data_IF_048390120757
#
_entry.id   IF_048390120757
#
_cell.length_a   1.000
_cell.length_b   1.000
_cell.length_c   1.000
_cell.angle_alpha   90.00
_cell.angle_beta   90.00
_cell.angle_gamma   90.00
#
_symmetry.space_group_name_H-M   'P 1'
#
loop_
_entity.id
_entity.type
_entity.pdbx_description
1 polymer ?
#
# COMPACT_ATOMS: atom_id res chain seq x y z
N UNK A 1 23.74 -8.33 4.15
CA UNK A 1 24.33 -8.58 2.79
C UNK A 1 23.02 -7.93 2.18
N UNK A 2 23.44 -7.69 0.82
CA UNK A 2 22.19 -7.18 -0.04
C UNK A 2 21.02 -8.13 -0.95
N UNK A 3 22.03 -9.03 -0.50
CA UNK A 3 21.90 -10.12 -1.96
C UNK A 3 20.13 -10.54 -2.10
N UNK A 4 19.24 -10.58 -1.43
CA UNK A 4 17.84 -10.78 -2.20
C UNK A 4 16.52 -9.47 -1.64
N UNK A 5 17.58 -8.42 -1.71
CA UNK A 5 16.53 -7.53 -1.14
C UNK A 5 15.81 -6.45 -2.28
N UNK A 6 16.37 -6.58 -3.47
CA UNK A 6 15.31 -6.07 -4.45
C UNK A 6 15.64 -7.14 -5.89
N UNK A 7 14.78 -6.69 -6.35
CA UNK A 7 14.40 -7.17 -7.92
C UNK A 7 15.35 -7.45 -9.08
N UNK A 8 16.16 -6.54 -8.91
CA UNK A 8 17.55 -6.31 -9.71
C UNK A 8 18.39 -7.50 -9.38
N UNK A 9 18.78 -7.82 -7.65
CA UNK A 9 19.23 -8.57 -7.63
C UNK A 9 19.08 -10.09 -8.23
N UNK A 10 17.74 -10.19 -8.36
CA UNK A 10 17.28 -11.84 -8.54
C UNK A 10 17.55 -11.88 -10.32
N UNK A 11 17.25 -10.61 -10.74
CA UNK A 11 17.24 -10.52 -12.08
C UNK A 11 18.45 -10.65 -12.98
N UNK A 12 19.68 -10.28 -11.98
CA UNK A 12 21.02 -10.52 -12.04
C UNK A 12 21.41 -11.48 -11.57
N UNK A 13 20.89 -12.16 -10.73
CA UNK A 13 21.32 -13.49 -10.40
C UNK A 13 20.91 -14.42 -11.35
N UNK A 14 19.89 -14.57 -11.92
CA UNK A 14 19.18 -15.32 -12.76
C UNK A 14 19.86 -15.72 -14.32
N UNK A 15 20.45 -14.65 -14.33
CA UNK A 15 21.18 -14.27 -15.43
C UNK A 15 22.61 -14.82 -16.08
N UNK A 16 23.20 -14.64 -14.79
CA UNK A 16 24.79 -14.86 -14.29
C UNK A 16 24.80 -16.39 -14.51
N UNK A 17 23.69 -16.89 -13.53
CA UNK A 17 23.62 -18.53 -13.09
C UNK A 17 22.51 -19.16 -14.57
N UNK A 18 22.12 -18.76 -14.99
CA UNK A 18 21.21 -19.34 -16.00
C UNK A 18 20.26 -19.42 -15.45
N UNK A 19 19.77 -19.46 -14.09
CA UNK A 19 18.81 -19.86 -13.63
C UNK A 19 17.92 -18.85 -13.80
N UNK A 20 16.06 -19.21 -13.79
CA UNK A 20 15.52 -18.27 -14.37
C UNK A 20 14.60 -17.75 -13.27
N UNK A 21 14.26 -16.34 -13.53
CA UNK A 21 13.77 -15.61 -12.31
C UNK A 21 12.56 -16.22 -11.54
N UNK A 22 11.78 -17.23 -12.00
CA UNK A 22 11.04 -18.05 -11.41
C UNK A 22 11.38 -18.70 -10.32
N UNK A 23 12.73 -19.34 -10.59
CA UNK A 23 13.29 -20.16 -10.04
C UNK A 23 14.06 -19.88 -8.54
N UNK A 24 14.49 -18.55 -8.85
CA UNK A 24 14.80 -17.65 -7.97
C UNK A 24 13.93 -17.28 -7.19
N UNK A 25 12.57 -16.69 -7.72
CA UNK A 25 11.84 -16.44 -6.78
C UNK A 25 11.59 -17.50 -5.89
N UNK A 26 11.19 -18.89 -6.03
CA UNK A 26 10.94 -19.94 -5.59
C UNK A 26 11.85 -19.60 -4.68
N UNK A 27 13.38 -20.07 -4.63
CA UNK A 27 14.25 -20.46 -4.08
C UNK A 27 14.32 -19.41 -2.41
N UNK A 28 13.83 -18.54 -3.09
CA UNK A 28 13.54 -17.11 -1.67
C UNK A 28 12.71 -17.24 -1.14
N UNK A 29 11.12 -17.71 -1.57
CA UNK A 29 10.11 -18.46 -0.88
C UNK A 29 10.45 -19.47 -0.09
N UNK A 30 11.09 -20.24 -0.31
CA UNK A 30 11.54 -20.94 0.53
C UNK A 30 12.03 -20.95 1.77
N UNK A 31 13.38 -20.30 1.13
CA UNK A 31 14.03 -19.80 2.61
C UNK A 31 13.16 -18.84 3.65
N UNK A 32 12.74 -17.79 3.29
CA UNK A 32 11.73 -17.67 3.74
C UNK A 32 10.65 -18.22 4.64
N UNK A 33 10.36 -18.80 3.98
CA UNK A 33 8.99 -20.40 5.53
C UNK A 33 9.96 -20.88 6.17
N UNK A 34 11.27 -21.59 5.58
CA UNK A 34 12.02 -22.20 6.29
C UNK A 34 12.54 -21.50 7.65
N UNK A 35 13.11 -20.44 7.41
CA UNK A 35 13.72 -18.99 8.19
C UNK A 35 13.48 -18.72 8.85
N UNK A 36 11.69 -18.93 8.63
CA UNK A 36 10.72 -18.14 9.48
C UNK A 36 10.95 -16.29 9.66
N UNK A 37 11.48 -15.71 8.37
CA UNK A 37 11.84 -14.46 8.01
C UNK A 37 10.35 -13.90 7.97
N UNK A 38 10.24 -12.59 8.59
CA UNK A 38 8.77 -11.89 8.51
C UNK A 38 9.30 -11.24 7.05
N UNK A 39 7.71 -11.53 6.25
CA UNK A 39 7.89 -10.73 4.96
C UNK A 39 7.23 -9.01 5.42
N UNK A 40 7.48 -8.16 4.84
CA UNK A 40 6.98 -7.05 4.97
C UNK A 40 5.82 -6.67 5.12
N UNK A 41 5.08 -5.46 5.68
CA UNK A 41 3.62 -5.52 5.27
C UNK A 41 3.15 -5.65 4.09
N UNK A 42 2.04 -5.90 3.79
CA UNK A 42 1.32 -6.31 2.50
C UNK A 42 -0.07 -5.46 2.44
N UNK A 43 -0.78 -5.62 4.10
CA UNK A 43 -2.10 -5.11 3.91
C UNK A 43 -2.01 -3.82 4.06
N UNK A 44 -3.21 -3.11 3.47
CA UNK A 44 -3.03 -1.45 3.12
C UNK A 44 -3.25 -1.00 4.27
N UNK A 45 -3.69 -1.79 5.59
CA UNK A 45 -4.36 -1.40 6.78
C UNK A 45 -2.73 -1.29 8.00
N UNK A 46 -1.30 -1.95 7.02
CA UNK A 46 -0.45 -2.08 8.08
C UNK A 46 0.05 -0.54 7.67
N UNK A 47 0.30 0.27 6.54
CA UNK A 47 0.93 1.59 6.27
C UNK A 47 0.14 2.40 6.59
N UNK A 48 -1.05 2.30 7.59
CA UNK A 48 -1.92 3.89 7.63
C UNK A 48 -1.10 4.33 9.39
N UNK A 49 -1.17 3.82 10.23
CA UNK A 49 -0.37 4.16 11.16
C UNK A 49 1.15 5.45 10.88
N UNK A 50 1.84 4.59 10.34
CA UNK A 50 3.39 5.70 9.38
C UNK A 50 2.51 6.73 8.64
N UNK A 51 1.78 6.72 7.92
CA UNK A 51 1.65 7.23 6.80
C UNK A 51 0.76 8.47 7.78
N UNK A 52 -0.34 7.94 8.62
CA UNK A 52 -1.06 9.50 9.43
C UNK A 52 -0.01 9.73 10.40
N UNK A 53 0.80 9.31 10.95
CA UNK A 53 1.88 9.82 11.98
C UNK A 53 2.65 10.84 10.80
N UNK A 54 2.94 10.69 10.12
CA UNK A 54 3.86 11.63 8.93
C UNK A 54 3.40 12.52 8.30
N UNK A 55 1.92 12.24 8.32
CA UNK A 55 0.78 13.49 7.77
C UNK A 55 0.26 14.58 8.92
N UNK A 56 0.85 13.99 10.03
CA UNK A 56 -0.23 14.30 11.31
C UNK A 56 -1.46 14.48 11.34
N UNK A 57 -1.74 13.43 10.92
CA UNK A 57 -3.32 13.43 10.84
C UNK A 57 -3.92 12.45 11.98
N UNK A 58 -5.18 12.88 12.62
CA UNK A 58 -5.26 12.39 13.98
C UNK A 58 -5.74 10.81 14.37
N UNK A 59 -5.78 10.42 15.54
CA UNK A 59 -5.73 8.70 15.62
C UNK A 59 -7.60 8.47 15.09
N UNK A 60 -8.46 9.60 15.55
CA UNK A 60 -9.36 9.45 14.41
C UNK A 60 -9.70 9.62 12.62
N UNK A 61 -8.70 10.31 12.48
CA UNK A 61 -8.33 9.65 10.92
C UNK A 61 -8.21 8.37 10.43
N UNK A 62 -6.70 8.09 11.62
CA UNK A 62 -6.47 6.98 11.56
C UNK A 62 -7.82 5.11 11.22
N UNK A 63 -8.51 5.75 12.54
CA UNK A 63 -9.89 5.01 12.92
C UNK A 63 -10.68 4.81 11.54
N UNK A 64 -11.09 6.15 10.99
CA UNK A 64 -11.82 6.15 9.62
C UNK A 64 -11.23 5.73 8.45
N UNK A 65 -9.86 5.66 8.35
CA UNK A 65 -8.96 5.11 7.08
C UNK A 65 -8.89 3.63 7.23
N UNK A 66 -9.04 3.30 8.48
CA UNK A 66 -8.82 1.89 8.49
C UNK A 66 -9.64 1.11 8.27
N UNK A 67 -11.56 1.79 8.74
CA UNK A 67 -12.63 1.30 8.37
C UNK A 67 -12.97 1.09 6.90
N UNK A 68 -12.34 2.39 5.70
CA UNK A 68 -12.71 2.59 4.69
C UNK A 68 -11.94 1.20 4.09
N UNK A 69 -10.65 1.25 4.18
CA UNK A 69 -9.74 -0.11 3.61
C UNK A 69 -10.37 -1.45 3.94
N UNK A 70 -11.15 -1.59 5.25
CA UNK A 70 -11.47 -2.96 5.75
C UNK A 70 -13.37 -2.70 4.70
N UNK A 71 -13.67 -2.19 4.58
CA UNK A 71 -14.92 -2.11 3.68
C UNK A 71 -14.08 -2.80 2.10
N UNK A 72 -13.52 -2.07 1.85
CA UNK A 72 -12.86 -2.39 0.07
C UNK A 72 -12.45 -3.57 0.59
N UNK A 73 -11.98 -4.12 1.19
CA UNK A 73 -11.22 -5.33 1.18
C UNK A 73 -12.54 -6.45 1.24
N UNK A 74 -13.30 -6.34 1.77
CA UNK A 74 -14.62 -6.88 2.18
C UNK A 74 -15.13 -7.41 0.94
N UNK A 75 -15.05 -6.02 0.16
CA UNK A 75 -15.78 -6.09 -1.32
C UNK A 75 -15.00 -6.17 -2.88
N UNK A 76 -13.20 -6.73 -2.31
CA UNK A 76 -12.81 -7.19 -2.95
C UNK A 76 -12.13 -6.08 -4.18
N UNK A 77 -12.23 -4.81 -3.76
CA UNK A 77 -11.63 -3.21 -4.04
C UNK A 77 -10.25 -3.31 -3.74
N UNK A 78 -9.20 -3.80 -3.22
CA UNK A 78 -7.94 -4.18 -2.61
C UNK A 78 -7.36 -5.17 -3.82
N UNK A 79 -7.78 -6.17 -4.56
CA UNK A 79 -6.93 -7.30 -4.99
C UNK A 79 -6.45 -6.32 -6.06
N UNK A 80 -5.29 -6.80 -6.26
CA UNK A 80 -4.66 -6.09 -7.65
C UNK A 80 -4.33 -4.84 -7.35
N UNK A 81 -4.48 -4.35 -6.31
CA UNK A 81 -4.06 -2.85 -6.15
C UNK A 81 -2.89 -2.57 -4.86
N UNK A 82 -2.13 -2.02 -5.52
CA UNK A 82 -0.91 -1.72 -4.55
C UNK A 82 -1.22 -1.22 -3.26
N UNK A 83 -0.79 -1.76 -2.20
CA UNK A 83 -1.52 -1.51 -0.93
C UNK A 83 -0.88 0.29 -0.19
N UNK A 84 0.24 0.56 -0.40
CA UNK A 84 0.76 2.07 0.10
C UNK A 84 -0.52 3.04 -0.80
N UNK A 85 -0.77 2.50 -2.26
CA UNK A 85 -2.07 3.60 -2.70
C UNK A 85 -2.99 3.63 -2.30
N UNK A 86 -3.65 2.30 -1.90
CA UNK A 86 -4.96 1.93 -1.63
C UNK A 86 -5.13 2.66 0.26
N UNK A 87 -4.04 2.61 1.20
CA UNK A 87 -3.65 3.12 2.26
C UNK A 87 -4.17 5.05 1.83
N UNK A 88 -2.95 4.88 1.62
CA UNK A 88 -3.16 6.65 1.15
C UNK A 88 -3.89 7.28 0.77
N UNK A 89 -5.34 6.43 -0.45
CA UNK A 89 -6.22 7.11 -0.62
C UNK A 89 -6.88 7.17 0.37
N UNK A 90 -7.05 6.09 1.48
CA UNK A 90 -7.76 6.14 2.26
C UNK A 90 -8.01 7.15 3.36
N UNK A 91 -6.75 7.59 4.05
CA UNK A 91 -6.23 7.94 4.68
C UNK A 91 -6.51 10.04 3.74
N UNK A 92 -6.60 10.01 2.73
CA UNK A 92 -6.76 11.35 2.29
C UNK A 92 -8.39 11.40 1.97
N UNK A 93 -9.50 10.47 2.03
CA UNK A 93 -10.60 10.43 2.19
C UNK A 93 -10.88 10.48 3.62
N UNK A 94 -10.00 10.25 4.60
CA UNK A 94 -10.62 10.27 6.07
C UNK A 94 -10.24 11.80 6.23
N UNK A 95 -9.27 12.41 5.98
CA UNK A 95 -8.78 13.77 6.11
C UNK A 95 -9.63 14.88 5.21
N UNK A 96 -10.56 14.60 4.14
CA UNK A 96 -11.40 15.53 4.09
C UNK A 96 -12.95 15.17 5.25
N UNK A 97 -13.34 14.06 5.19
CA UNK A 97 -14.48 13.52 6.18
C UNK A 97 -13.74 14.57 7.17
N UNK A 98 -12.66 14.47 8.15
CA UNK A 98 -12.69 14.91 9.51
C UNK A 98 -12.31 16.31 9.27
N UNK A 99 -12.22 17.19 8.23
CA UNK A 99 -11.93 18.44 8.39
C UNK A 99 -10.28 18.34 8.33
N UNK A 100 -9.59 17.57 8.30
CA UNK A 100 -7.64 17.38 8.42
C UNK A 100 -7.73 17.72 6.94
N UNK A 101 -8.08 18.46 6.09
CA UNK A 101 -7.61 18.21 4.46
C UNK A 101 -5.94 18.36 4.63
N UNK A 102 -5.65 17.64 3.92
CA UNK A 102 -3.82 17.18 3.13
C UNK A 102 -4.38 17.69 1.76
N UNK A 103 -3.32 17.79 0.80
CA UNK A 103 -3.58 17.60 -0.57
C UNK A 103 -3.04 15.99 -1.03
N UNK A 104 -3.16 16.06 -2.77
CA UNK A 104 -3.10 14.71 -3.01
C UNK A 104 -1.63 14.22 -3.11
N UNK A 105 -0.96 15.92 -3.01
CA UNK A 105 0.48 15.49 -3.61
C UNK A 105 1.08 15.49 -2.24
N UNK A 106 0.64 15.57 -1.49
CA UNK A 106 0.93 15.56 0.38
C UNK A 106 1.57 13.99 0.10
N UNK A 107 -0.23 13.66 0.56
CA UNK A 107 -0.36 11.88 0.40
C UNK A 107 0.77 11.37 -0.58
N UNK A 108 0.30 11.50 -1.99
CA UNK A 108 1.35 10.85 -2.79
C UNK A 108 2.86 10.49 -2.04
N UNK A 109 3.72 11.91 -1.66
CA UNK A 109 4.66 11.98 -1.16
C UNK A 109 5.57 11.36 -0.27
N UNK A 110 4.12 10.76 0.54
CA UNK A 110 4.44 10.36 1.83
C UNK A 110 4.48 8.56 1.81
N UNK A 111 3.24 8.17 0.29
CA UNK A 111 3.13 6.94 0.14
C UNK A 111 4.33 6.27 -0.66
N UNK A 112 4.93 7.30 -1.86
CA UNK A 112 5.58 6.83 -2.66
C UNK A 112 5.15 6.24 -3.55
N UNK A 113 4.00 7.12 -4.09
CA UNK A 113 2.92 6.72 -5.33
C UNK A 113 3.26 8.16 -5.83
N UNK A 114 1.67 8.10 -7.04
CA UNK A 114 1.86 9.70 -7.70
C UNK A 114 0.45 9.93 -7.47
N UNK A 115 0.92 11.09 -7.65
CA UNK A 115 -0.60 11.89 -7.81
C UNK A 115 -1.88 10.93 -8.61
N UNK A 116 -1.61 10.40 -9.84
CA UNK A 116 -2.44 9.99 -10.36
C UNK A 116 -2.96 8.53 -9.75
N UNK A 117 -2.19 8.18 -8.67
CA UNK A 117 -2.57 6.65 -8.43
C UNK A 117 -3.53 7.12 -6.98
N UNK A 118 -3.52 8.34 -6.46
CA UNK A 118 -3.77 8.62 -5.30
C UNK A 118 -5.86 8.62 -6.03
N UNK A 119 -5.56 9.66 -6.97
CA UNK A 119 -6.89 9.76 -8.04
C UNK A 119 -8.26 9.00 -8.15
N UNK A 120 -7.14 7.83 -8.82
CA UNK A 120 -7.57 6.58 -9.36
C UNK A 120 -8.40 5.87 -8.12
N UNK A 121 -7.44 5.82 -6.80
CA UNK A 121 -7.57 4.79 -6.21
C UNK A 121 -8.82 5.65 -5.17
N UNK A 122 -9.08 6.90 -4.72
CA UNK A 122 -9.65 7.44 -3.92
C UNK A 122 -11.09 7.92 -4.75
N UNK A 123 -11.21 8.08 -5.89
CA UNK A 123 -12.50 7.64 -6.93
C UNK A 123 -13.32 6.56 -6.82
N UNK A 124 -12.32 5.06 -6.93
CA UNK A 124 -12.83 3.88 -6.47
C UNK A 124 -13.44 3.68 -5.43
N UNK A 125 -12.42 4.26 -4.56
CA UNK A 125 -13.19 3.51 -2.71
C UNK A 125 -14.70 4.67 -2.89
N UNK A 126 -14.80 5.80 -3.37
CA UNK A 126 -15.75 6.67 -2.98
C UNK A 126 -16.73 6.24 -3.96
N UNK A 127 -16.75 5.87 -5.23
CA UNK A 127 -18.10 5.37 -5.56
C UNK A 127 -18.64 4.32 -5.79
N UNK A 128 -17.70 2.97 -5.24
CA UNK A 128 -17.73 1.81 -4.74
C UNK A 128 -18.84 1.40 -3.83
N UNK A 129 -17.64 2.12 -2.70
CA UNK A 129 -18.38 2.28 -0.64
C UNK A 129 -19.56 3.46 -0.90
N UNK A 130 -20.04 4.07 -2.08
CA UNK A 130 -20.96 4.69 -1.91
C UNK A 130 -21.09 5.72 -1.07
N UNK A 131 -20.01 6.47 -0.77
CA UNK A 131 -19.47 7.55 0.32
C UNK A 131 -20.35 8.65 -0.15
N UNK A 132 -20.70 9.26 -1.10
CA UNK A 132 -21.17 10.30 -1.34
C UNK A 132 -20.21 11.38 -0.90
N UNK A 133 -19.11 11.31 -1.15
CA UNK A 133 -17.73 12.40 -0.68
C UNK A 133 -17.61 13.17 -1.62
N UNK A 134 -17.68 14.33 -2.12
CA UNK A 134 -17.22 15.59 -2.56
C UNK A 134 -16.08 15.53 -2.20
N UNK A 135 -15.16 15.33 -3.42
CA UNK A 135 -13.33 15.45 -3.30
C UNK A 135 -12.78 16.24 -4.32
#
# INVERSE_FOLDING_TARGET
MKFFLDTADLDEIAEVSRVTKKEVGRTYRFLTRELNIKLPPTSPVDYVPRFASELGLSGEAQSRAIEIIEKAMEKGLTSGRGPTGVAAAALYIASVLLGERKTQRDVADIAGVTEVTIRNRYKELTEQLEMGVTL
#
